data_IF_503075186554
#
_entry.id   IF_503075186554
#
_cell.length_a   1.000
_cell.length_b   1.000
_cell.length_c   1.000
_cell.angle_alpha   90.00
_cell.angle_beta   90.00
_cell.angle_gamma   90.00
#
_symmetry.space_group_name_H-M   'P 1'
#
loop_
_entity.id
_entity.type
_entity.pdbx_description
1 polymer ?
#
# COMPACT_ATOMS: atom_id res chain seq x y z
N UNK A 1 -8.69 -9.96 -15.61
CA UNK A 1 -8.77 -8.74 -14.54
C UNK A 1 -8.75 -7.47 -15.07
N UNK A 2 -7.60 -6.97 -15.59
CA UNK A 2 -8.14 -6.01 -16.13
C UNK A 2 -8.80 -5.63 -17.40
N UNK A 3 -8.98 -6.97 -18.01
CA UNK A 3 -10.29 -6.96 -19.25
C UNK A 3 -11.73 -7.19 -19.16
N UNK A 4 -11.48 -7.25 -17.81
CA UNK A 4 -12.87 -7.86 -17.02
C UNK A 4 -13.75 -7.04 -16.45
N UNK A 5 -13.31 -5.39 -16.30
CA UNK A 5 -13.82 -4.61 -16.10
C UNK A 5 -14.14 -4.24 -14.64
N UNK A 6 -13.07 -4.99 -13.65
CA UNK A 6 -12.81 -4.40 -12.22
C UNK A 6 -11.69 -4.08 -12.16
N UNK A 7 -11.87 -2.71 -11.03
CA UNK A 7 -10.96 -1.41 -11.35
C UNK A 7 -9.93 -1.94 -9.73
N UNK A 8 -8.87 -2.20 -10.35
CA UNK A 8 -7.33 -3.09 -9.56
C UNK A 8 -7.01 -1.51 -8.73
N UNK A 9 -6.96 -2.22 -7.33
CA UNK A 9 -5.86 -1.65 -6.05
C UNK A 9 -4.60 -2.51 -5.44
N UNK A 10 -3.76 -2.03 -5.74
CA UNK A 10 -2.63 -2.72 -5.85
C UNK A 10 -2.22 -2.23 -4.50
N UNK A 11 -2.03 -3.18 -3.53
CA UNK A 11 -1.56 -3.69 -2.09
C UNK A 11 -0.30 -3.96 -1.55
N UNK A 12 1.03 -3.42 -1.75
CA UNK A 12 2.39 -3.64 -1.62
C UNK A 12 2.31 -3.62 0.01
N UNK A 13 3.28 -4.75 0.81
CA UNK A 13 4.23 -4.19 1.92
C UNK A 13 4.59 -3.08 1.40
N UNK A 14 5.26 -2.47 2.83
CA UNK A 14 6.20 -1.51 2.88
C UNK A 14 7.55 -1.59 3.60
N UNK A 15 8.57 -2.48 2.69
CA UNK A 15 9.85 -2.61 2.98
C UNK A 15 10.48 -1.66 2.59
N UNK A 16 10.68 -0.82 1.86
CA UNK A 16 12.15 0.06 1.08
C UNK A 16 10.93 1.24 0.70
N UNK A 17 11.67 2.49 0.41
CA UNK A 17 11.25 4.04 -0.50
C UNK A 17 10.89 3.16 -1.78
N UNK A 18 11.94 2.19 -2.34
CA UNK A 18 12.11 1.43 -3.57
C UNK A 18 10.71 0.92 -4.13
N UNK A 19 9.34 0.31 -3.40
CA UNK A 19 8.71 -0.36 -3.44
C UNK A 19 7.99 -0.14 -4.69
N UNK A 20 7.55 1.14 -4.42
CA UNK A 20 6.77 2.28 -5.78
C UNK A 20 7.10 2.29 -6.64
N UNK A 21 8.05 2.24 -6.96
CA UNK A 21 8.94 2.58 -8.29
C UNK A 21 9.62 1.10 -8.81
N UNK A 22 9.62 0.16 -8.00
CA UNK A 22 9.81 -1.12 -8.47
C UNK A 22 8.51 -2.02 -9.27
N UNK A 23 6.94 -1.60 -8.38
CA UNK A 23 6.06 -2.10 -8.65
C UNK A 23 5.69 -1.18 -10.17
N UNK A 24 6.09 0.14 -10.23
CA UNK A 24 5.53 0.46 -11.46
C UNK A 24 6.41 -0.19 -13.05
N UNK A 25 7.53 -0.24 -12.67
CA UNK A 25 8.46 -0.79 -13.38
C UNK A 25 8.51 -2.32 -13.98
N UNK A 26 8.04 -2.86 -13.20
CA UNK A 26 7.14 -4.64 -13.64
C UNK A 26 6.22 -4.41 -14.16
N UNK A 27 5.02 -3.55 -13.88
CA UNK A 27 3.98 -3.56 -14.36
C UNK A 27 4.10 -2.87 -15.86
N UNK A 28 4.78 -1.94 -15.78
CA UNK A 28 5.25 -1.00 -17.39
C UNK A 28 6.05 -2.23 -18.09
N UNK A 29 6.27 -3.36 -17.87
CA UNK A 29 7.63 -4.03 -18.14
C UNK A 29 6.36 -5.20 -18.76
N UNK A 30 5.66 -5.30 -18.29
CA UNK A 30 4.19 -6.62 -18.15
C UNK A 30 3.29 -6.02 -19.46
N UNK A 31 3.89 -4.99 -19.68
CA UNK A 31 2.91 -4.23 -20.55
C UNK A 31 1.29 -3.59 -20.17
N UNK A 32 1.61 -3.40 -18.95
CA UNK A 32 0.56 -2.75 -17.67
C UNK A 32 1.03 -1.52 -17.26
N UNK A 33 -0.45 -0.48 -17.34
CA UNK A 33 -0.43 0.63 -17.46
C UNK A 33 -0.47 0.73 -15.69
N UNK A 34 1.40 1.83 -15.41
CA UNK A 34 1.16 1.99 -13.63
C UNK A 34 0.39 2.36 -13.54
N UNK A 35 0.29 2.23 -11.82
CA UNK A 35 -0.98 2.89 -10.98
C UNK A 35 -0.53 3.96 -10.91
N UNK A 36 -2.13 5.02 -9.86
CA UNK A 36 -2.05 5.86 -9.91
C UNK A 36 -1.55 5.84 -7.94
N UNK A 37 -0.59 5.92 -7.91
CA UNK A 37 0.06 6.19 -6.57
C UNK A 37 -0.02 6.77 -5.07
N UNK A 38 -0.44 6.89 -3.99
CA UNK A 38 -1.06 7.50 -2.99
C UNK A 38 0.26 7.80 -2.36
N UNK A 39 1.06 8.74 -2.31
CA UNK A 39 2.30 9.17 -1.76
C UNK A 39 2.09 9.74 -0.25
N UNK A 40 2.97 10.15 0.37
CA UNK A 40 2.90 10.96 1.38
C UNK A 40 3.49 12.32 1.04
N UNK A 41 2.94 13.12 1.90
CA UNK A 41 2.89 14.84 1.60
C UNK A 41 4.52 15.26 1.66
N UNK A 42 5.22 14.12 2.36
CA UNK A 42 6.42 14.81 2.41
C UNK A 42 7.40 14.52 1.53
N UNK A 43 6.88 14.23 0.17
CA UNK A 43 7.60 13.73 -0.87
C UNK A 43 7.46 14.39 -1.91
N UNK A 44 6.78 15.68 -1.65
CA UNK A 44 5.84 16.80 -2.37
C UNK A 44 6.79 17.95 -1.87
N UNK A 45 7.92 17.60 -2.53
CA UNK A 45 9.13 19.17 -2.75
C UNK A 45 9.62 19.52 -4.02
N UNK A 46 10.27 20.22 -4.14
CA UNK A 46 10.55 21.05 -5.21
C UNK A 46 12.17 20.70 -5.35
N UNK A 47 12.66 19.17 -6.55
CA UNK A 47 11.84 19.13 -8.14
C UNK A 47 11.33 18.04 -8.10
N UNK A 48 11.01 17.37 -7.21
CA UNK A 48 11.02 15.81 -6.92
C UNK A 48 9.05 15.69 -7.11
N UNK A 49 8.12 16.74 -6.45
CA UNK A 49 7.26 16.94 -6.55
C UNK A 49 6.34 16.81 -7.60
N UNK A 50 6.60 18.18 -8.54
CA UNK A 50 6.17 17.62 -9.74
C UNK A 50 6.43 16.64 -10.81
N UNK A 51 7.55 16.01 -10.81
CA UNK A 51 8.07 14.55 -11.23
C UNK A 51 7.09 13.59 -11.03
N UNK A 52 6.69 13.27 -9.39
CA UNK A 52 6.16 12.00 -9.25
C UNK A 52 4.86 12.46 -9.92
N UNK A 53 4.17 13.29 -9.77
CA UNK A 53 3.07 13.51 -10.21
C UNK A 53 2.70 13.31 -11.55
N UNK A 54 3.37 14.09 -12.68
CA UNK A 54 3.99 13.25 -14.00
C UNK A 54 3.73 11.71 -13.78
N UNK A 55 4.45 11.00 -12.87
CA UNK A 55 4.46 9.73 -12.37
C UNK A 55 2.96 9.02 -12.30
N UNK A 56 2.49 9.92 -12.22
CA UNK A 56 0.89 9.65 -11.06
C UNK A 56 0.64 9.59 -9.52
N UNK A 57 1.50 9.54 -9.40
CA UNK A 57 1.46 10.58 -7.71
C UNK A 57 0.47 10.83 -7.29
N UNK A 58 -0.34 11.10 -6.03
CA UNK A 58 -0.79 11.88 -5.68
C UNK A 58 -0.91 11.91 -4.42
N UNK A 59 -0.88 12.92 -3.64
CA UNK A 59 -0.01 13.38 -2.45
C UNK A 59 -1.16 12.94 -1.29
N UNK A 60 -1.00 12.34 -0.24
CA UNK A 60 -1.60 12.41 0.52
C UNK A 60 -1.25 12.74 2.55
N UNK A 61 -1.90 13.36 2.95
CA UNK A 61 -1.83 13.67 4.55
C UNK A 61 -1.63 12.56 5.30
N UNK A 62 -0.70 12.53 6.43
CA UNK A 62 -0.69 11.26 7.40
C UNK A 62 -1.99 11.20 8.15
N UNK A 63 -2.82 11.77 8.34
CA UNK A 63 -4.26 11.83 9.34
C UNK A 63 -5.13 12.94 8.62
N UNK A 64 -6.61 12.31 8.52
CA UNK A 64 -8.13 12.70 7.84
C UNK A 64 -8.34 13.14 8.89
N UNK A 65 -8.00 12.93 10.40
CA UNK A 65 -9.03 13.48 11.33
C UNK A 65 -9.17 14.71 11.59
N UNK A 66 -10.12 15.39 11.89
CA UNK A 66 -10.49 17.03 11.99
C UNK A 66 -10.99 17.50 10.71
N UNK A 67 -10.30 17.51 9.29
CA UNK A 67 -10.86 17.83 8.59
C UNK A 67 -12.13 17.23 7.45
N UNK A 68 -13.14 17.23 7.56
CA UNK A 68 -13.98 16.91 7.04
C UNK A 68 -13.67 16.98 5.14
N UNK A 69 -13.62 18.40 5.10
CA UNK A 69 -13.39 18.91 3.64
C UNK A 69 -12.35 18.19 2.66
N UNK A 70 -11.20 17.72 3.32
CA UNK A 70 -10.33 16.83 2.69
C UNK A 70 -10.43 15.86 2.87
N UNK A 71 -11.16 15.17 3.62
CA UNK A 71 -12.07 13.82 3.35
C UNK A 71 -13.07 13.43 2.47
N UNK A 72 -13.54 14.70 2.11
CA UNK A 72 -14.66 14.16 1.04
C UNK A 72 -13.99 14.49 -0.23
N UNK A 73 -12.90 15.56 -0.49
CA UNK A 73 -12.64 15.77 -1.44
C UNK A 73 -11.25 14.53 -1.88
N UNK A 74 -10.61 13.77 -0.93
CA UNK A 74 -9.93 12.86 -0.99
C UNK A 74 -10.70 11.91 -2.03
N UNK A 75 -11.47 11.83 -1.20
CA UNK A 75 -12.67 10.52 -1.20
C UNK A 75 -13.34 10.58 -3.35
N UNK A 76 -14.13 12.28 -3.26
CA UNK A 76 -14.13 12.01 -4.71
C UNK A 76 -13.19 11.70 -5.61
N UNK A 77 -11.96 12.14 -5.15
CA UNK A 77 -11.02 12.45 -5.82
C UNK A 77 -10.44 10.47 -6.11
N UNK A 78 -10.79 9.25 -5.26
CA UNK A 78 -10.68 7.95 -5.31
C UNK A 78 -11.62 8.02 -6.41
N UNK A 79 -12.88 7.99 -6.57
CA UNK A 79 -14.20 7.62 -6.94
C UNK A 79 -13.97 8.03 -8.56
N UNK A 80 -13.50 9.11 -8.86
CA UNK A 80 -12.95 9.60 -10.29
C UNK A 80 -12.45 8.68 -10.84
N UNK A 81 -10.79 8.50 -9.95
CA UNK A 81 -9.85 7.32 -10.58
C UNK A 81 -10.55 6.33 -11.09
N UNK A 82 -11.42 5.32 -10.37
CA UNK A 82 -12.09 4.35 -10.43
C UNK A 82 -13.15 4.33 -11.32
N UNK A 83 -13.67 6.08 -11.57
CA UNK A 83 -14.64 5.35 -12.62
C UNK A 83 -14.40 5.89 -13.83
N UNK A 84 -12.73 5.82 -13.92
CA UNK A 84 -12.08 6.47 -14.89
C UNK A 84 -11.41 5.44 -15.75
N UNK A 85 -11.42 4.55 -14.47
CA UNK A 85 -10.73 2.78 -14.69
C UNK A 85 -9.32 2.76 -14.84
N UNK A 86 -8.66 4.15 -13.86
CA UNK A 86 -7.35 3.95 -13.14
C UNK A 86 -7.00 2.91 -12.54
N UNK A 87 -6.01 2.55 -12.53
CA UNK A 87 -5.23 1.45 -11.24
C UNK A 87 -4.71 2.62 -9.90
N UNK A 88 -4.98 2.35 -8.80
CA UNK A 88 -4.42 2.56 -8.07
C UNK A 88 -3.64 1.52 -7.11
N UNK A 89 -2.40 2.07 -6.59
CA UNK A 89 -1.42 1.65 -5.50
C UNK A 89 -1.36 2.78 -3.80
N UNK A 90 -1.68 1.71 -3.27
CA UNK A 90 -1.36 2.35 -1.82
C UNK A 90 -1.26 1.25 -0.11
N UNK A 91 -0.19 1.66 0.66
CA UNK A 91 0.35 1.01 1.25
C UNK A 91 -0.99 0.98 2.16
N UNK A 92 -0.80 -0.41 2.82
CA UNK A 92 -1.71 -0.38 3.75
C UNK A 92 -1.13 -0.17 5.56
N UNK A 93 0.20 -0.70 5.18
CA UNK A 93 1.02 -0.65 6.50
C UNK A 93 1.18 1.04 7.07
N UNK A 94 0.86 1.85 6.38
CA UNK A 94 1.21 3.31 6.39
C UNK A 94 2.23 3.94 6.63
N UNK A 95 3.46 2.61 7.17
CA UNK A 95 4.87 3.19 7.31
C UNK A 95 6.03 2.36 6.79
N UNK A 96 7.25 2.14 7.09
CA UNK A 96 8.25 1.16 6.60
C UNK A 96 8.01 -0.21 7.67
N UNK A 97 7.90 -1.28 7.13
CA UNK A 97 8.47 -2.47 8.20
C UNK A 97 9.59 -2.50 8.67
N UNK A 98 10.08 -2.85 10.09
CA UNK A 98 11.14 -2.63 9.99
C UNK A 98 12.03 -4.02 10.88
N UNK A 99 11.30 -4.42 10.98
CA UNK A 99 11.43 -5.92 11.69
C UNK A 99 11.15 -7.01 10.51
N UNK A 100 11.14 -7.08 9.54
CA UNK A 100 10.30 -7.89 8.67
C UNK A 100 8.78 -8.56 9.01
N UNK A 101 8.15 -7.77 9.93
CA UNK A 101 7.19 -8.23 10.44
C UNK A 101 6.01 -7.14 9.95
N UNK A 102 4.91 -7.09 8.97
CA UNK A 102 3.92 -5.80 8.95
C UNK A 102 3.21 -5.30 9.63
N UNK A 103 3.60 -4.04 9.73
CA UNK A 103 3.25 -3.13 10.61
C UNK A 103 1.01 -3.04 10.60
N UNK A 104 0.51 -2.99 11.88
CA UNK A 104 -0.75 -2.69 12.08
C UNK A 104 -1.27 -1.54 10.67
N UNK A 105 -2.28 -2.33 9.84
CA UNK A 105 -2.72 -1.18 9.37
C UNK A 105 -3.15 -0.06 9.01
N UNK A 106 -3.27 0.89 8.30
CA UNK A 106 -3.60 2.16 8.73
C UNK A 106 -4.88 2.02 8.10
N UNK A 107 -5.96 1.84 7.94
CA UNK A 107 -7.43 1.61 7.73
C UNK A 107 -7.84 2.70 7.04
N UNK A 108 -7.51 3.87 6.77
CA UNK A 108 -8.13 5.35 6.28
C UNK A 108 -7.67 5.31 4.88
N UNK A 109 -7.08 4.71 3.99
CA UNK A 109 -7.21 5.05 2.54
C UNK A 109 -7.93 3.60 2.28
N UNK A 110 -8.51 2.97 2.67
CA UNK A 110 -8.41 1.34 2.81
C UNK A 110 -10.36 1.97 2.81
N UNK A 111 -10.69 2.66 4.25
CA UNK A 111 -11.99 3.26 4.09
C UNK A 111 -12.66 3.86 2.93
N UNK A 112 -11.48 4.71 2.94
CA UNK A 112 -12.34 6.03 1.62
C UNK A 112 -12.20 5.07 0.29
N UNK A 113 -11.29 4.07 -0.03
CA UNK A 113 -11.98 2.94 -1.36
C UNK A 113 -12.94 2.46 -1.32
N UNK A 114 -13.64 1.74 0.42
CA UNK A 114 -15.00 1.34 -0.10
C UNK A 114 -16.26 2.41 0.76
N UNK A 115 -15.71 3.31 0.95
CA UNK A 115 -16.79 5.22 0.91
C UNK A 115 -17.22 4.94 -0.56
N UNK A 116 -15.66 5.59 -1.36
CA UNK A 116 -16.02 5.27 -2.48
C UNK A 116 -16.84 4.36 -3.81
N UNK A 117 -16.22 3.40 -3.60
CA UNK A 117 -17.71 2.38 -4.09
C UNK A 117 -19.05 2.27 -3.27
N UNK A 118 -19.08 3.12 -1.86
CA UNK A 118 -20.89 3.14 -1.81
C UNK A 118 -21.52 4.01 -2.77
N UNK A 119 -20.70 5.07 -3.28
CA UNK A 119 -21.49 6.11 -3.61
C UNK A 119 -22.34 5.43 -5.42
N UNK A 120 -22.38 3.95 -5.56
CA UNK A 120 -23.25 3.86 -6.86
C UNK A 120 -21.92 3.85 -7.87
N UNK A 121 -20.31 3.82 -7.57
CA UNK A 121 -19.80 3.23 -9.40
C UNK A 121 -20.12 2.21 -9.47
N UNK A 122 -19.95 1.79 -10.57
CA UNK A 122 -20.44 0.50 -11.69
C UNK A 122 -19.65 -0.57 -11.68
N UNK A 123 -18.48 -0.05 -11.30
CA UNK A 123 -16.99 -1.33 -11.51
C UNK A 123 -17.10 -2.18 -10.50
N UNK A 124 -16.46 -3.65 -10.47
CA UNK A 124 -15.97 -3.91 -9.02
C UNK A 124 -14.73 -3.73 -8.61
N UNK A 125 -14.68 -3.62 -7.58
CA UNK A 125 -13.05 -2.73 -7.13
C UNK A 125 -12.68 -4.64 -6.47
N UNK A 126 -11.28 -4.31 -6.81
CA UNK A 126 -10.67 -5.70 -6.29
C UNK A 126 -9.24 -5.52 -5.90
N UNK A 127 -8.84 -6.01 -4.95
CA UNK A 127 -7.46 -5.54 -3.84
C UNK A 127 -6.70 -6.68 -4.18
N UNK A 128 -5.81 -6.15 -4.77
CA UNK A 128 -4.71 -6.87 -4.93
C UNK A 128 -3.08 -7.13 -4.13
N UNK A 129 -3.05 -7.83 -3.06
CA UNK A 129 -2.27 -8.03 -2.19
C UNK A 129 -0.71 -8.22 -2.76
N UNK A 130 0.31 -7.38 -2.75
CA UNK A 130 1.52 -7.94 -3.55
C UNK A 130 2.70 -8.10 -1.85
N UNK A 131 3.53 -9.06 -2.79
CA UNK A 131 5.21 -9.19 -1.63
C UNK A 131 6.21 -9.04 -2.07
N UNK A 132 6.53 -7.50 -1.76
CA UNK A 132 7.93 -7.27 -2.57
C UNK A 132 9.06 -7.43 -1.67
N UNK A 133 10.23 -8.27 -1.63
CA UNK A 133 11.19 -8.73 -1.17
C UNK A 133 12.80 -8.81 -2.28
N UNK A 134 13.48 -8.07 -1.68
CA UNK A 134 15.27 -8.14 -2.07
C UNK A 134 15.91 -8.26 -1.34
N UNK A 135 17.21 -9.24 -1.92
CA UNK A 135 18.09 -10.14 -1.02
C UNK A 135 18.97 -9.25 -0.24
N UNK A 136 19.34 -7.93 -1.06
CA UNK A 136 20.23 -7.13 -0.49
C UNK A 136 18.84 -5.78 -0.17
N UNK A 137 19.07 -5.71 0.45
CA UNK A 137 18.12 -3.90 1.70
C UNK A 137 19.71 -2.58 1.44
N UNK A 138 18.78 -1.98 0.54
CA UNK A 138 19.88 -0.71 -0.05
C UNK A 138 20.02 0.03 0.97
N UNK A 139 18.74 0.06 2.16
CA UNK A 139 18.67 0.88 3.42
C UNK A 139 19.97 0.24 4.89
N UNK A 140 20.00 -1.04 4.21
CA UNK A 140 21.18 -1.58 5.77
C UNK A 140 21.67 -0.26 6.45
N UNK A 141 22.91 -0.09 5.21
CA UNK A 141 23.43 0.93 6.01
C UNK A 141 23.52 2.47 6.88
N UNK A 142 22.41 3.17 6.36
CA UNK A 142 21.48 3.61 6.33
C UNK A 142 20.90 4.19 8.17
N UNK A 143 20.41 2.77 7.90
CA UNK A 143 19.21 1.98 8.81
C UNK A 143 20.09 1.48 9.61
N UNK A 144 21.51 0.87 10.14
CA UNK A 144 22.59 0.81 11.28
C UNK A 144 22.80 1.85 12.18
N UNK A 145 22.76 2.66 10.91
CA UNK A 145 22.73 4.52 11.54
C UNK A 145 21.81 5.16 12.27
N UNK A 146 20.72 4.96 12.09
CA UNK A 146 19.54 5.34 12.55
C UNK A 146 19.18 4.86 13.60
N UNK A 147 19.48 3.26 13.49
CA UNK A 147 19.32 2.47 14.94
C UNK A 147 20.36 2.84 15.88
N UNK A 148 21.66 3.52 15.93
CA UNK A 148 22.55 3.87 16.13
C UNK A 148 22.44 5.31 17.18
N UNK A 149 21.21 5.97 16.57
CA UNK A 149 20.58 6.90 17.33
C UNK A 149 21.01 8.30 16.66
N UNK A 150 21.16 8.00 14.99
CA UNK A 150 20.95 9.17 14.14
C UNK A 150 19.71 9.51 13.46
N UNK A 151 19.62 10.59 13.36
CA UNK A 151 18.30 11.62 13.05
C UNK A 151 18.40 11.08 11.88
N UNK A 152 16.45 10.99 11.61
CA UNK A 152 15.87 10.33 10.43
C UNK A 152 16.36 11.30 9.07
N UNK A 153 17.08 11.49 8.35
CA UNK A 153 17.53 12.69 7.05
C UNK A 153 16.39 12.51 6.19
N UNK A 154 16.44 14.20 5.58
CA UNK A 154 15.28 14.06 5.26
C UNK A 154 15.47 13.51 3.79
N UNK A 155 14.30 12.81 2.43
CA UNK A 155 15.11 12.62 1.49
C UNK A 155 14.95 13.49 0.51
N UNK A 156 16.06 13.05 -0.57
CA UNK A 156 16.93 13.80 -1.68
C UNK A 156 16.56 13.02 -3.32
N UNK A 157 16.32 13.82 -3.73
CA UNK A 157 16.08 13.21 -4.99
C UNK A 157 17.15 13.08 -5.36
N UNK A 158 18.69 13.32 -5.60
CA UNK A 158 20.42 12.38 -6.00
C UNK A 158 20.09 11.31 -5.33
N UNK A 159 19.71 10.90 -3.88
CA UNK A 159 19.51 10.08 -3.25
C UNK A 159 18.90 8.89 -3.71
N UNK A 160 17.45 9.53 -4.00
CA UNK A 160 17.07 8.30 -4.51
C UNK A 160 17.07 7.93 -6.09
N UNK A 161 17.89 9.02 -7.04
CA UNK A 161 18.56 8.41 -8.09
C UNK A 161 19.70 7.78 -7.99
N UNK A 162 20.51 8.11 -6.75
CA UNK A 162 21.78 7.10 -6.92
C UNK A 162 20.73 5.82 -6.67
N UNK A 163 20.09 5.50 -5.58
CA UNK A 163 19.71 4.33 -5.36
C UNK A 163 19.11 3.36 -6.59
N UNK A 164 18.26 4.19 -7.46
CA UNK A 164 18.03 3.59 -8.81
C UNK A 164 19.28 2.93 -9.36
N UNK A 165 20.46 3.80 -9.70
CA UNK A 165 21.54 3.10 -10.58
C UNK A 165 22.10 2.06 -9.11
N UNK A 166 22.19 1.61 -8.43
CA UNK A 166 22.24 0.20 -7.25
C UNK A 166 21.41 -0.82 -7.63
N UNK A 167 20.13 -0.64 -8.27
CA UNK A 167 19.04 -1.57 -8.15
C UNK A 167 19.90 -2.62 -9.28
N UNK A 168 20.81 -2.65 -10.18
CA UNK A 168 21.60 -3.71 -11.08
C UNK A 168 22.54 -4.63 -9.85
N UNK A 169 22.73 -4.09 -8.49
CA UNK A 169 23.58 -4.75 -8.06
C UNK A 169 23.03 -5.31 -6.47
N UNK A 170 21.71 -5.45 -6.95
CA UNK A 170 20.70 -5.88 -5.19
C UNK A 170 20.45 -7.30 -5.39
N UNK A 171 20.92 -8.25 -6.28
CA UNK A 171 20.82 -9.75 -6.26
C UNK A 171 19.83 -9.63 -6.63
N UNK A 172 19.13 -10.85 -6.57
CA UNK A 172 17.40 -10.81 -7.19
C UNK A 172 16.32 -10.16 -6.18
N UNK A 173 15.56 -9.80 -7.15
CA UNK A 173 14.22 -9.14 -6.37
C UNK A 173 13.12 -9.93 -6.70
N UNK A 174 12.27 -10.32 -6.08
CA UNK A 174 10.81 -10.64 -5.90
C UNK A 174 9.60 -9.87 -5.73
N UNK A 175 9.06 -10.06 -6.78
CA UNK A 175 7.65 -9.10 -6.66
C UNK A 175 6.86 -10.48 -6.73
N UNK A 176 5.97 -10.39 -5.83
CA UNK A 176 4.83 -11.96 -5.89
C UNK A 176 3.77 -11.32 -5.35
N UNK A 177 2.49 -11.90 -6.63
CA UNK A 177 1.00 -10.79 -6.66
C UNK A 177 0.56 -12.55 -5.54
N UNK A 178 -0.02 -11.72 -4.23
CA UNK A 178 -0.82 -12.71 -3.46
C UNK A 178 -2.40 -13.19 -4.00
N UNK A 179 -3.06 -13.30 -3.68
CA UNK A 179 -4.89 -13.61 -3.97
C UNK A 179 -5.33 -12.50 -4.00
N UNK A 180 -6.00 -12.20 -5.13
CA UNK A 180 -6.54 -10.63 -5.16
C UNK A 180 -8.10 -11.38 -4.55
N UNK A 181 -8.59 -9.84 -4.10
CA UNK A 181 -9.73 -10.07 -3.19
C UNK A 181 -10.56 -8.96 -3.62
N UNK A 182 -11.78 -9.66 -4.28
CA UNK A 182 -13.13 -8.45 -4.95
C UNK A 182 -13.58 -8.27 -4.10
N UNK A 183 -14.00 -7.02 -3.67
CA UNK A 183 -14.54 -6.37 -2.56
C UNK A 183 -16.08 -6.74 -2.58
N UNK A 184 -16.69 -6.87 -3.51
CA UNK A 184 -17.79 -6.94 -3.70
C UNK A 184 -18.31 -8.70 -2.99
N UNK A 185 -17.43 -9.35 -3.26
CA UNK A 185 -17.79 -10.79 -3.10
C UNK A 185 -17.40 -10.90 -1.54
N UNK A 186 -16.32 -10.22 -0.98
CA UNK A 186 -16.46 -10.47 0.30
C UNK A 186 -17.34 -9.51 1.04
N UNK A 187 -17.73 -8.39 1.13
CA UNK A 187 -18.85 -7.55 1.87
C UNK A 187 -20.52 -8.66 1.31
N UNK A 188 -21.09 -9.28 0.62
CA UNK A 188 -21.87 -10.18 0.16
C UNK A 188 -21.88 -11.36 0.95
N UNK A 189 -20.69 -11.90 1.46
CA UNK A 189 -20.47 -12.90 2.25
C UNK A 189 -20.24 -12.34 3.70
N UNK A 190 -19.67 -11.36 3.99
CA UNK A 190 -19.38 -10.68 5.86
C UNK A 190 -20.30 -9.75 6.00
N UNK A 191 -21.36 -8.34 5.11
CA UNK A 191 -22.04 -7.12 5.23
C UNK A 191 -22.99 -8.07 4.15
N UNK A 192 -24.02 -8.80 4.25
CA UNK A 192 -24.41 -8.94 3.07
C UNK A 192 -25.92 -7.80 3.06
N UNK A 193 -25.90 -6.83 3.43
CA UNK A 193 -27.33 -5.92 3.68
C UNK A 193 -26.13 -4.48 3.03
N UNK A 194 -24.76 -4.39 2.50
CA UNK A 194 -24.14 -3.35 2.35
C UNK A 194 -24.57 -2.55 1.47
N UNK A 195 -25.24 -2.89 0.59
CA UNK A 195 -25.90 -2.30 -0.56
C UNK A 195 -26.91 -1.36 -0.26
N UNK A 196 -27.35 -1.86 0.91
CA UNK A 196 -28.67 -0.77 1.46
C UNK A 196 -27.83 0.27 1.70
N UNK A 197 -26.59 0.06 2.01
CA UNK A 197 -25.72 1.46 2.26
C UNK A 197 -25.13 2.30 1.07
N UNK A 198 -25.59 2.20 -0.21
CA UNK A 198 -25.24 2.58 -1.35
C UNK A 198 -25.85 4.20 -1.12
N UNK A 199 -25.25 5.17 -1.62
CA UNK A 199 -26.01 6.37 -1.65
C UNK A 199 -24.91 7.66 -2.60
N UNK A 200 -25.58 7.46 -3.65
CA UNK A 200 -25.04 8.58 -4.64
C UNK A 200 -24.73 10.03 -4.14
N UNK A 201 -25.56 10.94 -3.17
CA UNK A 201 -25.77 12.03 -2.79
C UNK A 201 -25.43 11.63 -1.20
N UNK A 202 -25.49 11.53 -0.16
CA UNK A 202 -24.79 11.89 1.05
C UNK A 202 -23.81 10.54 1.35
N UNK A 203 -22.58 10.86 2.55
CA UNK A 203 -21.85 9.97 2.31
C UNK A 203 -22.11 9.60 4.07
N UNK A 204 -22.89 8.45 4.21
CA UNK A 204 -23.22 7.82 4.89
C UNK A 204 -21.81 6.73 5.70
N UNK A 205 -21.30 6.91 6.87
CA UNK A 205 -20.60 5.99 7.10
C UNK A 205 -21.56 5.57 7.99
N UNK A 206 -21.73 4.00 7.26
CA UNK A 206 -22.54 2.82 8.18
C UNK A 206 -21.80 2.45 9.40
N UNK A 207 -22.43 1.76 10.35
CA UNK A 207 -22.00 1.64 11.17
C UNK A 207 -21.27 0.16 11.37
N UNK A 208 -21.02 -0.95 10.16
CA UNK A 208 -20.49 -2.00 10.02
C UNK A 208 -18.55 -1.43 9.59
N UNK A 209 -19.01 -0.29 8.83
CA UNK A 209 -17.59 -0.11 7.73
C UNK A 209 -16.55 -0.39 8.44
N UNK A 210 -15.72 0.52 9.75
CA UNK A 210 -15.05 0.08 10.14
C UNK A 210 -14.53 -1.30 10.66
N UNK A 211 -15.42 -1.90 11.45
CA UNK A 211 -15.04 -3.05 12.06
C UNK A 211 -14.59 -4.03 10.42
N UNK A 212 -15.23 -3.91 9.75
CA UNK A 212 -15.10 -4.61 8.25
C UNK A 212 -13.84 -4.17 7.46
N UNK A 213 -13.43 -3.23 7.79
CA UNK A 213 -12.60 -2.27 7.13
C UNK A 213 -11.28 -2.84 7.76
N UNK A 214 -11.17 -2.94 9.31
CA UNK A 214 -10.27 -3.63 9.84
C UNK A 214 -10.03 -5.41 9.70
N UNK A 215 -11.10 -5.91 9.22
CA UNK A 215 -10.73 -7.11 8.70
C UNK A 215 -10.34 -7.61 7.87
N UNK A 216 -10.35 -6.47 6.57
CA UNK A 216 -10.04 -6.66 5.45
C UNK A 216 -8.73 -6.32 5.11
N UNK A 217 -8.46 -5.60 6.34
CA UNK A 217 -7.00 -4.88 6.35
C UNK A 217 -5.91 -6.18 6.83
N UNK A 218 -6.39 -7.07 8.06
CA UNK A 218 -5.78 -8.41 8.64
C UNK A 218 -5.91 -9.29 7.69
N UNK A 219 -6.89 -9.55 6.91
CA UNK A 219 -6.54 -10.48 5.76
C UNK A 219 -5.78 -9.83 4.72
N UNK A 220 -6.04 -8.53 4.11
CA UNK A 220 -4.83 -8.16 3.09
C UNK A 220 -3.27 -8.42 4.02
N UNK A 221 -3.01 -8.31 4.88
CA UNK A 221 -1.34 -8.53 5.86
C UNK A 221 -1.55 -10.06 5.54
N UNK A 222 -2.15 -10.81 5.66
CA UNK A 222 -2.17 -12.21 5.54
C UNK A 222 -2.13 -12.81 4.69
N UNK A 223 -2.91 -12.15 3.05
CA UNK A 223 -2.59 -12.49 1.95
C UNK A 223 -1.15 -12.07 0.92
N UNK A 224 -0.59 -10.85 1.85
CA UNK A 224 1.02 -10.51 1.46
C UNK A 224 1.59 -11.40 2.24
N UNK A 225 1.37 -12.06 3.28
CA UNK A 225 2.47 -12.90 3.76
C UNK A 225 2.35 -14.41 3.25
N UNK A 226 1.65 -14.75 2.80
CA UNK A 226 1.28 -16.21 2.18
C UNK A 226 2.00 -15.73 0.55
N UNK A 227 1.83 -14.65 0.17
CA UNK A 227 2.68 -14.03 -1.26
C UNK A 227 4.24 -14.20 -0.88
N UNK A 228 4.86 -14.37 0.18
CA UNK A 228 6.48 -14.33 0.56
C UNK A 228 7.10 -15.09 0.14
N UNK A 229 8.25 -14.75 -0.72
CA UNK A 229 8.81 -15.51 -1.57
C UNK A 229 9.83 -16.30 -0.18
N UNK A 230 9.78 -18.05 -0.39
CA UNK A 230 10.94 -18.18 0.41
C UNK A 230 12.65 -18.02 0.39
N UNK A 231 13.34 -16.67 0.93
CA UNK A 231 14.24 -16.97 0.49
C UNK A 231 15.47 -16.83 1.79
N UNK A 232 16.48 -17.14 1.99
CA UNK A 232 17.41 -17.20 3.35
C UNK A 232 16.52 -16.30 4.30
N UNK A 233 16.72 -15.11 3.76
CA UNK A 233 16.70 -13.88 4.89
C UNK A 233 15.17 -14.25 5.58
N UNK A 234 14.38 -14.35 4.68
CA UNK A 234 12.92 -14.45 5.25
C UNK A 234 12.08 -15.89 6.05
N UNK A 235 13.54 -17.09 5.52
CA UNK A 235 13.49 -17.97 6.64
C UNK A 235 14.39 -17.94 8.05
N UNK A 236 15.58 -17.10 7.91
CA UNK A 236 15.58 -16.75 8.97
C UNK A 236 15.26 -15.97 10.49
N UNK A 237 14.51 -15.08 9.58
CA UNK A 237 12.87 -13.94 10.00
C UNK A 237 12.24 -14.97 10.74
N UNK A 238 11.61 -15.85 10.25
CA UNK A 238 10.53 -16.82 10.59
C UNK A 238 10.92 -17.87 11.35
N UNK A 239 12.19 -18.18 11.42
CA UNK A 239 12.91 -18.67 12.29
C UNK A 239 13.14 -18.23 13.46
N UNK A 240 13.96 -16.77 13.59
CA UNK A 240 14.00 -16.03 14.69
C UNK A 240 13.15 -16.01 15.40
N UNK A 241 11.70 -14.96 14.65
CA UNK A 241 10.58 -14.60 15.33
C UNK A 241 9.86 -16.09 15.79
N UNK A 242 9.93 -17.32 15.61
CA UNK A 242 9.73 -18.43 16.51
C UNK A 242 10.11 -18.42 17.97
N UNK A 243 11.00 -18.07 18.08
CA UNK A 243 11.71 -17.83 19.40
C UNK A 243 10.93 -16.71 20.29
N UNK A 244 10.71 -16.89 21.18
CA UNK A 244 9.87 -16.10 22.31
C UNK A 244 11.08 -14.85 22.48
N UNK A 245 11.30 -13.50 22.91
CA UNK A 245 11.44 -13.10 23.50
C UNK A 245 12.63 -13.06 24.33
N UNK A 246 14.34 -13.56 24.24
CA UNK A 246 14.90 -13.80 25.29
C UNK A 246 14.96 -12.58 26.63
N UNK A 247 14.40 -13.11 27.37
CA UNK A 247 13.88 -12.03 29.14
C UNK A 247 15.08 -11.21 29.01
N UNK A 248 14.76 -10.30 28.57
CA UNK A 248 16.21 -9.18 29.38
C UNK A 248 15.65 -8.80 30.63
N UNK A 249 16.40 -9.16 31.67
CA UNK A 249 16.57 -9.04 32.90
C UNK A 249 18.20 -9.68 33.06
N UNK A 250 18.81 -8.24 34.14
CA UNK A 250 19.01 -8.57 35.34
C UNK A 250 18.56 -7.36 35.53
#
# INVERSE_FOLDING_TARGET
MAHDGHEIVYVPCHRSHMDYMLLSYVLYHQGLVPPHIAAGINLNFWPAGPIFRRLGAFFIRRTFKGNKLYSTVFREYLGELFSRGYSVEYFVEGGRSRTGRLLDPKTGTLSMTIQAMLRGGTRPITLVPIYIGYEHVMEVGTYAKELRGATKEKESLPQMLRGLSKLRNLGQGYVNFGEPMPLMTYLNQHVPEWRESIDPIESIRPAWLTPTVNNIAADLMVRINNAGAANAMNLCCTALAGFPPALSDP
#
